data_IF_592403555871
#
_entry.id   IF_592403555871
#
_cell.length_a   1.000
_cell.length_b   1.000
_cell.length_c   1.000
_cell.angle_alpha   90.00
_cell.angle_beta   90.00
_cell.angle_gamma   90.00
#
_symmetry.space_group_name_H-M   'P 1'
#
loop_
_entity.id
_entity.type
_entity.pdbx_description
1 polymer ?
#
# COMPACT_ATOMS: atom_id res chain seq x y z
N UNK A 1 31.61 1.12 21.42
CA UNK A 1 31.61 0.18 19.82
C UNK A 1 30.16 -0.48 20.54
N UNK A 2 28.78 -0.14 20.74
CA UNK A 2 27.77 0.60 19.75
C UNK A 2 27.14 -1.14 19.15
N UNK A 3 26.12 -1.35 19.68
CA UNK A 3 24.47 -1.41 19.30
C UNK A 3 23.49 -1.51 20.20
N UNK A 4 23.33 -0.18 20.92
CA UNK A 4 21.95 -0.53 21.29
C UNK A 4 21.22 0.37 20.27
N UNK A 5 21.02 -0.51 19.30
CA UNK A 5 19.88 -0.01 18.53
C UNK A 5 18.20 -0.94 18.73
N UNK A 6 17.95 -1.73 19.35
CA UNK A 6 17.04 -2.51 20.09
C UNK A 6 16.44 -2.02 20.79
N UNK A 7 16.06 -0.48 21.08
CA UNK A 7 15.28 0.11 21.73
C UNK A 7 14.35 0.87 21.19
N UNK A 8 13.49 0.68 19.70
CA UNK A 8 12.91 1.20 19.24
C UNK A 8 11.76 1.92 20.63
N UNK A 9 11.20 3.15 20.63
CA UNK A 9 10.11 3.75 21.83
C UNK A 9 8.83 2.45 21.77
N UNK A 10 8.80 1.51 22.35
CA UNK A 10 7.30 0.90 22.64
C UNK A 10 6.26 1.68 23.06
N UNK A 11 6.27 3.12 22.46
CA UNK A 11 5.21 3.98 22.37
C UNK A 11 4.54 3.87 21.17
N UNK A 12 3.21 2.96 21.20
CA UNK A 12 2.36 3.09 20.48
C UNK A 12 2.49 5.02 20.31
N UNK A 13 2.03 5.60 19.18
CA UNK A 13 1.98 6.90 18.54
C UNK A 13 0.33 6.68 19.40
N UNK A 14 0.53 7.98 20.01
CA UNK A 14 -1.03 8.43 20.83
C UNK A 14 -1.78 8.61 19.75
N UNK A 15 -2.68 7.76 19.49
CA UNK A 15 -4.09 7.26 18.54
C UNK A 15 -4.44 8.60 18.44
N UNK A 16 -3.97 9.45 16.94
CA UNK A 16 -5.00 10.64 16.39
C UNK A 16 -6.10 9.63 16.10
N UNK A 17 -6.82 10.47 16.44
CA UNK A 17 -8.09 10.00 17.19
C UNK A 17 -9.05 9.49 15.30
N UNK A 18 -8.39 10.01 14.26
CA UNK A 18 -8.58 9.61 13.60
C UNK A 18 -7.08 9.24 12.65
N UNK A 19 -8.00 7.32 11.62
CA UNK A 19 -6.86 7.19 10.36
C UNK A 19 -6.09 7.97 10.08
N UNK A 20 -5.01 7.61 9.43
CA UNK A 20 -4.13 7.98 8.16
C UNK A 20 -4.96 8.16 6.64
N UNK A 21 -5.30 8.71 6.33
CA UNK A 21 -6.08 8.89 4.83
C UNK A 21 -4.59 8.36 3.69
N UNK A 22 -4.78 7.52 3.09
CA UNK A 22 -3.92 7.92 1.60
C UNK A 22 -4.88 7.36 0.54
N UNK A 23 -4.31 8.48 -0.31
CA UNK A 23 -5.45 8.24 -1.85
C UNK A 23 -4.62 8.19 -2.64
N UNK A 24 -5.15 6.91 -3.44
CA UNK A 24 -4.46 5.99 -4.47
C UNK A 24 -3.75 5.20 -3.80
N UNK A 25 -4.18 3.89 -4.45
CA UNK A 25 -3.68 2.27 -4.04
C UNK A 25 -3.05 1.67 -5.55
N UNK A 26 -1.75 2.93 -6.03
CA UNK A 26 -1.01 2.26 -6.54
C UNK A 26 0.26 1.72 -5.92
N UNK A 27 1.53 1.53 -6.54
CA UNK A 27 2.47 1.28 -5.46
C UNK A 27 3.27 1.75 -4.82
N UNK A 28 3.15 3.29 -5.02
CA UNK A 28 3.39 4.34 -3.59
C UNK A 28 2.69 4.13 -2.36
N UNK A 29 1.11 4.46 -3.06
CA UNK A 29 -0.19 4.53 -1.82
C UNK A 29 0.07 2.92 -1.19
N UNK A 30 -0.44 1.82 -1.95
CA UNK A 30 -0.04 0.35 -0.77
C UNK A 30 1.73 0.35 -0.25
N UNK A 31 2.73 0.87 -0.75
CA UNK A 31 3.90 0.99 0.07
C UNK A 31 3.70 1.90 1.10
N UNK A 32 2.93 3.03 0.88
CA UNK A 32 3.19 4.06 2.36
C UNK A 32 2.07 3.51 3.71
N UNK A 33 1.12 2.63 3.08
CA UNK A 33 0.59 2.58 3.81
C UNK A 33 0.32 0.80 4.36
N UNK A 34 1.16 0.08 3.89
CA UNK A 34 1.65 -0.70 4.97
C UNK A 34 3.03 -0.68 5.45
N UNK A 35 3.92 0.63 5.39
CA UNK A 35 5.19 0.40 6.23
C UNK A 35 4.41 1.70 7.41
N UNK A 36 3.12 2.34 7.38
CA UNK A 36 3.00 3.19 8.88
C UNK A 36 2.03 2.08 9.19
N UNK A 37 1.41 0.85 8.65
CA UNK A 37 0.29 0.04 8.88
C UNK A 37 1.12 -0.68 10.17
N UNK A 38 2.26 -1.48 9.61
CA UNK A 38 4.15 -1.66 9.90
C UNK A 38 4.30 -1.33 11.45
N UNK A 39 4.11 0.02 11.42
CA UNK A 39 4.45 0.73 12.75
C UNK A 39 3.34 1.04 13.56
N UNK A 40 2.44 0.34 13.76
CA UNK A 40 0.84 0.40 14.55
C UNK A 40 -0.08 1.56 14.15
N UNK A 41 0.32 2.55 13.39
CA UNK A 41 -0.44 3.43 12.82
C UNK A 41 -1.98 2.90 12.18
N UNK A 42 -2.79 3.27 12.58
CA UNK A 42 -4.59 3.01 11.57
C UNK A 42 -4.32 3.77 10.08
N UNK A 43 -4.49 3.13 9.56
CA UNK A 43 -5.22 3.39 7.82
C UNK A 43 -6.04 3.37 7.53
N UNK A 44 -6.20 4.30 6.06
CA UNK A 44 -7.30 3.67 4.98
C UNK A 44 -6.76 4.42 4.26
N UNK A 45 -7.15 3.53 3.04
CA UNK A 45 -6.18 3.48 1.68
C UNK A 45 -7.79 3.85 0.69
N UNK A 46 -7.95 5.01 -0.13
CA UNK A 46 -8.70 5.27 -1.06
C UNK A 46 -7.94 4.88 -2.51
N UNK A 47 -9.26 4.44 -3.55
CA UNK A 47 -8.69 4.35 -4.81
C UNK A 47 -10.21 4.79 -5.60
N UNK A 48 -9.72 5.26 -6.63
CA UNK A 48 -10.69 5.70 -7.71
C UNK A 48 -11.24 4.33 -8.63
N UNK A 49 -10.39 4.12 -8.66
CA UNK A 49 -10.93 2.71 -9.56
C UNK A 49 -11.31 1.58 -8.76
N UNK A 50 -11.66 0.25 -9.24
CA UNK A 50 -12.30 -0.97 -8.88
C UNK A 50 -11.18 -2.05 -8.82
N UNK A 51 -10.02 -1.42 -9.21
CA UNK A 51 -8.83 -2.11 -8.64
C UNK A 51 -7.36 -1.61 -8.15
N UNK A 52 -6.65 -2.19 -7.28
CA UNK A 52 -5.55 -1.50 -7.12
C UNK A 52 -4.36 -1.62 -7.88
N UNK A 53 -3.12 -1.38 -7.85
CA UNK A 53 -2.08 -1.24 -8.44
C UNK A 53 -2.01 -0.24 -9.23
N UNK A 54 -2.95 1.12 -9.58
CA UNK A 54 -2.78 2.17 -10.62
C UNK A 54 -1.61 1.60 -11.98
N UNK A 55 -0.82 1.67 -12.26
CA UNK A 55 0.00 1.46 -13.47
C UNK A 55 0.63 -0.15 -13.28
N UNK A 56 0.95 -0.25 -12.16
CA UNK A 56 1.50 -1.79 -12.30
C UNK A 56 0.50 -2.73 -12.04
N UNK A 57 -0.35 -2.52 -13.30
CA UNK A 57 -1.64 -3.33 -13.63
C UNK A 57 -1.64 -4.49 -14.96
N UNK A 58 -1.99 -5.71 -14.41
CA UNK A 58 -2.23 -6.75 -15.42
C UNK A 58 -3.53 -6.79 -16.00
N UNK A 59 -3.71 -6.43 -17.41
CA UNK A 59 -5.02 -6.28 -18.00
C UNK A 59 -4.96 -7.91 -18.27
N UNK A 60 -5.95 -8.49 -18.45
CA UNK A 60 -6.61 -9.65 -19.14
C UNK A 60 -7.65 -9.25 -20.44
N UNK A 61 -7.10 -10.14 -21.52
CA UNK A 61 -7.88 -9.75 -22.46
C UNK A 61 -8.26 -10.77 -23.41
N UNK A 62 -9.81 -11.11 -23.28
CA UNK A 62 -10.10 -12.47 -24.41
C UNK A 62 -9.90 -12.07 -25.83
N UNK A 63 -9.00 -12.85 -26.85
CA UNK A 63 -9.07 -12.76 -28.14
C UNK A 63 -9.17 -14.02 -28.78
N UNK A 64 -9.17 -14.23 -30.27
CA UNK A 64 -9.30 -14.92 -31.02
C UNK A 64 -8.54 -16.32 -30.95
N UNK A 65 -7.65 -16.23 -30.09
CA UNK A 65 -6.61 -17.36 -29.36
C UNK A 65 -6.72 -17.91 -28.01
N UNK A 66 -7.50 -16.95 -27.37
CA UNK A 66 -7.77 -17.04 -26.32
C UNK A 66 -7.45 -16.02 -24.90
N UNK A 67 -7.09 -16.28 -23.91
CA UNK A 67 -6.66 -15.12 -22.69
C UNK A 67 -4.92 -14.44 -23.16
N UNK A 68 -5.34 -13.71 -22.91
CA UNK A 68 -4.12 -12.81 -23.28
C UNK A 68 -3.98 -11.67 -21.86
N UNK A 69 -2.84 -11.72 -21.48
CA UNK A 69 -2.27 -10.80 -20.41
C UNK A 69 -1.48 -9.87 -20.74
N UNK A 70 -1.41 -8.36 -20.36
CA UNK A 70 -0.70 -7.17 -20.62
C UNK A 70 -0.48 -6.35 -19.28
N UNK A 71 0.59 -6.44 -19.24
CA UNK A 71 1.06 -5.36 -18.30
C UNK A 71 1.75 -4.21 -18.66
N UNK A 72 0.20 -3.12 -18.36
CA UNK A 72 0.22 -2.16 -18.70
C UNK A 72 1.77 -0.49 -17.94
N UNK A 73 2.10 -0.91 -17.17
CA UNK A 73 3.73 -0.13 -16.25
C UNK A 73 4.82 -1.23 -15.89
#
# INVERSE_FOLDING_TARGET
>A
MSDDRTTLPTAAPCLAEAPTLILGAGPAGLTAGYLLAKQGFPVIVFEAEDQVGGIAKTEVREGPGGEYRFDLG
#
